data_IF_868943693609
#
_entry.id   IF_868943693609
#
_cell.length_a   1.000
_cell.length_b   1.000
_cell.length_c   1.000
_cell.angle_alpha   90.00
_cell.angle_beta   90.00
_cell.angle_gamma   90.00
#
_symmetry.space_group_name_H-M   'P 1'
#
loop_
_entity.id
_entity.type
_entity.pdbx_description
1 polymer ?
#
# COMPACT_ATOMS: atom_id res chain seq x y z
N UNK A 1 -4.85 20.28 -6.73
CA UNK A 1 -4.20 21.37 -5.92
C UNK A 1 -3.13 20.56 -4.71
N UNK A 2 -2.03 20.86 -4.80
CA UNK A 2 -1.00 20.05 -3.68
C UNK A 2 -1.19 20.49 -2.42
N UNK A 3 -1.48 19.41 -1.30
CA UNK A 3 -1.57 20.17 -0.14
C UNK A 3 0.34 19.55 0.74
N UNK A 4 0.87 18.81 0.09
CA UNK A 4 1.94 17.97 0.08
C UNK A 4 3.32 18.41 -0.12
N UNK A 5 3.17 19.76 -0.54
CA UNK A 5 4.30 20.87 -0.86
C UNK A 5 4.79 21.48 0.41
N UNK A 6 3.73 21.67 1.69
CA UNK A 6 3.67 22.22 3.61
C UNK A 6 4.66 21.08 4.17
N UNK A 7 5.04 20.04 4.05
CA UNK A 7 5.45 19.15 5.24
C UNK A 7 6.91 19.10 5.07
N UNK A 8 7.64 18.76 3.62
CA UNK A 8 9.18 19.78 3.20
C UNK A 8 9.43 20.92 3.80
N UNK A 9 8.60 21.60 3.14
CA UNK A 9 9.07 23.24 3.02
C UNK A 9 9.36 23.24 4.70
N UNK A 10 8.23 22.23 5.47
CA UNK A 10 8.37 22.86 7.07
C UNK A 10 9.51 22.34 8.03
N UNK A 11 10.16 21.53 7.56
CA UNK A 11 11.39 20.43 7.69
C UNK A 11 12.76 21.02 7.19
N UNK A 12 12.93 21.17 6.41
CA UNK A 12 13.86 22.04 5.50
C UNK A 12 13.72 23.40 6.19
N UNK A 13 13.08 24.58 5.94
CA UNK A 13 12.76 25.53 6.82
C UNK A 13 13.10 26.03 8.32
N UNK A 14 13.11 24.30 8.85
CA UNK A 14 13.59 24.56 10.19
C UNK A 14 15.46 24.07 10.13
N UNK A 15 15.24 23.17 9.39
CA UNK A 15 17.19 22.75 9.54
C UNK A 15 18.10 23.84 8.63
N UNK A 16 17.81 24.41 7.64
CA UNK A 16 18.33 25.27 6.56
C UNK A 16 18.12 26.54 7.30
N UNK A 17 19.65 27.09 7.43
CA UNK A 17 19.55 28.63 8.18
C UNK A 17 19.19 28.96 6.75
N UNK A 18 18.54 30.38 6.15
CA UNK A 18 17.75 31.17 4.98
C UNK A 18 18.76 31.03 4.18
N UNK A 19 19.12 30.12 3.10
CA UNK A 19 19.60 30.35 1.88
C UNK A 19 19.01 31.57 1.27
N UNK A 20 19.45 32.89 2.29
CA UNK A 20 19.43 34.15 1.49
C UNK A 20 20.97 34.82 0.57
N UNK A 21 20.84 34.46 -0.41
CA UNK A 21 21.95 34.29 -1.42
C UNK A 21 21.89 36.32 -1.76
N UNK A 22 22.69 36.54 -1.19
CA UNK A 22 23.29 38.07 -1.25
C UNK A 22 22.80 38.22 -2.49
N UNK A 23 21.88 39.55 -2.87
CA UNK A 23 21.46 39.92 -4.50
C UNK A 23 23.19 40.03 -5.64
N UNK A 24 23.41 39.35 -6.67
CA UNK A 24 24.23 39.47 -7.38
C UNK A 24 25.34 40.70 -7.58
N UNK A 25 25.04 41.66 -7.19
CA UNK A 25 25.69 43.15 -7.19
C UNK A 25 26.46 43.75 -6.38
N UNK A 26 26.26 42.88 -4.62
CA UNK A 26 26.83 43.18 -3.45
C UNK A 26 28.23 42.92 -3.36
N UNK A 27 28.82 41.53 -4.64
CA UNK A 27 29.87 40.75 -4.58
C UNK A 27 31.02 41.48 -5.21
N UNK A 28 30.82 42.63 -6.21
CA UNK A 28 31.84 43.11 -6.84
C UNK A 28 32.49 43.87 -6.30
N UNK A 29 32.85 43.86 -5.09
CA UNK A 29 33.39 45.51 -4.19
C UNK A 29 34.20 45.18 -3.46
N UNK A 30 34.64 43.46 -3.27
CA UNK A 30 36.00 43.48 -2.44
C UNK A 30 36.85 42.48 -3.02
N UNK A 31 38.03 42.76 -2.79
CA UNK A 31 39.59 41.61 -3.71
C UNK A 31 39.49 41.04 -2.40
N UNK A 32 39.60 39.18 -2.62
CA UNK A 32 39.98 38.51 -1.97
C UNK A 32 41.30 38.56 -1.51
N UNK A 33 41.28 38.48 -0.18
CA UNK A 33 43.08 38.77 0.65
C UNK A 33 43.49 37.39 0.43
N UNK A 34 44.69 37.13 -0.78
CA UNK A 34 44.99 36.16 -0.64
C UNK A 34 46.59 36.28 0.12
N UNK A 35 46.42 36.35 1.29
CA UNK A 35 47.58 36.34 2.22
C UNK A 35 47.56 34.98 2.65
N UNK A 36 48.90 34.55 2.17
CA UNK A 36 49.57 32.95 3.37
C UNK A 36 50.83 32.58 3.06
N UNK A 37 51.50 32.34 3.80
CA UNK A 37 52.66 31.37 3.93
C UNK A 37 52.76 30.58 3.53
N UNK A 38 53.49 30.35 2.28
CA UNK A 38 53.43 28.98 1.68
C UNK A 38 55.10 28.56 1.45
N UNK A 39 55.26 27.32 2.77
CA UNK A 39 56.47 26.53 2.48
C UNK A 39 56.08 25.21 1.81
N UNK A 40 56.71 25.73 0.45
CA UNK A 40 56.19 24.85 -0.57
C UNK A 40 57.10 25.32 -1.99
N UNK A 41 57.30 23.87 -2.48
CA UNK A 41 58.54 23.77 -3.71
C UNK A 41 57.40 23.96 -5.01
N UNK A 42 57.07 24.89 -5.31
CA UNK A 42 56.09 24.44 -6.50
C UNK A 42 54.66 24.93 -5.76
N UNK A 43 53.69 24.08 -5.85
CA UNK A 43 52.35 24.11 -5.17
C UNK A 43 52.31 22.38 -4.67
N UNK A 44 53.90 21.85 -4.31
CA UNK A 44 53.43 21.01 -3.32
C UNK A 44 54.36 21.33 -1.73
N UNK A 45 53.47 21.37 -0.30
CA UNK A 45 53.74 21.75 0.59
C UNK A 45 53.22 22.37 1.69
N UNK A 46 53.64 23.05 2.34
CA UNK A 46 52.71 23.45 3.53
C UNK A 46 52.35 25.07 3.57
N UNK A 47 51.00 25.15 3.34
CA UNK A 47 50.12 26.95 3.50
C UNK A 47 49.37 27.38 4.54
N UNK A 48 50.19 28.00 5.51
CA UNK A 48 49.56 29.20 6.55
C UNK A 48 49.10 29.99 6.19
N UNK A 49 47.46 30.28 6.14
CA UNK A 49 46.48 31.78 5.79
C UNK A 49 45.93 31.03 4.38
N UNK A 50 45.41 32.48 3.91
CA UNK A 50 44.39 31.91 2.34
C UNK A 50 45.19 32.29 1.41
N UNK A 51 45.73 30.62 0.84
CA UNK A 51 45.96 30.73 -0.36
C UNK A 51 45.02 30.19 -1.38
N UNK A 52 45.18 30.30 -2.87
CA UNK A 52 44.13 30.33 -3.41
C UNK A 52 44.04 28.75 -3.82
N UNK A 53 45.37 27.98 -3.68
CA UNK A 53 45.52 26.21 -3.41
C UNK A 53 46.65 26.05 -3.01
N UNK A 54 46.86 24.25 -2.92
CA UNK A 54 48.23 23.67 -2.59
C UNK A 54 48.16 22.36 -3.05
N UNK A 55 48.94 21.58 -3.04
CA UNK A 55 49.08 19.93 -2.91
C UNK A 55 49.65 20.06 -1.70
N UNK A 56 49.42 19.12 -0.66
CA UNK A 56 49.85 19.18 0.74
C UNK A 56 48.63 19.30 2.00
N UNK A 57 48.95 20.18 2.73
CA UNK A 57 48.40 20.96 3.67
C UNK A 57 48.45 22.10 4.12
N UNK A 58 47.05 22.35 4.09
CA UNK A 58 46.82 23.62 3.43
C UNK A 58 46.43 24.37 5.33
N UNK A 59 46.46 25.56 6.29
CA UNK A 59 45.72 25.61 7.71
C UNK A 59 45.60 27.37 7.36
N UNK A 60 43.97 27.40 7.95
CA UNK A 60 43.40 28.83 7.29
C UNK A 60 42.45 28.62 8.43
N UNK A 61 42.37 30.30 8.96
CA UNK A 61 41.42 30.16 10.03
C UNK A 61 40.36 30.75 9.05
N UNK A 62 40.05 31.47 8.22
CA UNK A 62 38.74 31.52 7.33
C UNK A 62 38.87 31.62 5.76
N UNK A 63 38.51 30.46 5.22
CA UNK A 63 38.89 30.30 3.19
C UNK A 63 38.15 31.57 3.34
N UNK A 64 38.79 32.36 1.57
CA UNK A 64 38.38 33.33 1.35
C UNK A 64 38.94 33.05 -0.14
N UNK A 65 37.90 32.53 -1.50
CA UNK A 65 38.09 31.97 -2.68
C UNK A 65 39.24 31.23 -2.68
N UNK A 66 38.95 30.36 -1.71
CA UNK A 66 39.44 28.88 -2.30
C UNK A 66 39.65 28.33 -3.64
N UNK A 67 40.41 27.59 -4.23
CA UNK A 67 39.83 27.39 -5.76
C UNK A 67 40.24 25.91 -5.61
N UNK A 68 41.06 25.37 -5.15
CA UNK A 68 41.38 24.06 -4.88
C UNK A 68 42.81 23.32 -3.84
N UNK A 69 42.35 22.26 -3.29
CA UNK A 69 43.52 21.59 -2.24
C UNK A 69 43.56 20.19 -2.58
N UNK A 70 44.58 19.64 -2.73
CA UNK A 70 44.83 18.06 -3.21
C UNK A 70 45.61 17.82 -2.03
N UNK A 71 44.95 17.07 -1.13
CA UNK A 71 45.77 16.94 0.58
C UNK A 71 44.77 16.77 1.73
N UNK A 72 45.10 17.67 2.66
CA UNK A 72 44.42 18.39 3.80
C UNK A 72 44.42 19.69 4.22
N UNK A 73 42.84 20.23 3.98
CA UNK A 73 42.48 21.21 4.37
C UNK A 73 41.99 21.36 6.14
N UNK A 74 42.96 22.22 6.61
CA UNK A 74 42.27 22.56 8.26
C UNK A 74 41.25 24.31 8.26
N UNK A 75 40.22 24.18 8.22
CA UNK A 75 39.55 25.53 8.58
C UNK A 75 38.87 26.03 9.47
N UNK A 76 39.30 27.17 10.32
CA UNK A 76 38.56 27.12 11.54
C UNK A 76 37.44 27.99 12.00
N UNK A 77 36.97 28.53 10.52
CA UNK A 77 35.81 29.85 10.53
C UNK A 77 35.31 29.70 8.93
N UNK A 78 33.57 29.83 9.03
CA UNK A 78 32.65 29.54 7.63
C UNK A 78 33.60 30.38 6.82
N UNK A 79 33.87 29.75 6.13
CA UNK A 79 34.29 30.56 4.34
C UNK A 79 33.34 31.42 3.64
N UNK A 80 34.40 31.86 3.23
CA UNK A 80 33.38 33.66 2.30
C UNK A 80 33.79 33.10 0.98
N UNK A 81 32.80 32.89 0.22
CA UNK A 81 32.97 32.97 -1.02
C UNK A 81 33.64 31.84 -1.40
N UNK A 82 33.58 30.72 -1.09
CA UNK A 82 33.96 29.07 -1.69
C UNK A 82 33.60 27.98 -2.44
N UNK A 83 32.64 28.56 -3.51
CA UNK A 83 31.91 27.80 -4.02
C UNK A 83 32.37 27.10 -5.20
N UNK A 84 33.58 27.99 -5.74
CA UNK A 84 34.18 27.22 -6.64
C UNK A 84 35.36 26.03 -6.29
N UNK A 85 35.47 26.08 -5.26
CA UNK A 85 36.60 24.98 -4.19
C UNK A 85 36.28 24.08 -4.78
N UNK A 86 37.71 23.35 -4.96
CA UNK A 86 37.66 22.09 -5.35
C UNK A 86 38.70 21.06 -4.27
N UNK A 87 38.15 20.19 -2.89
CA UNK A 87 38.74 19.65 -2.03
C UNK A 87 39.10 18.16 -2.43
N UNK A 88 40.45 17.64 -2.71
CA UNK A 88 40.59 16.29 -2.72
C UNK A 88 41.20 15.80 -1.32
N UNK A 89 41.21 15.08 -0.84
CA UNK A 89 41.68 14.77 0.60
C UNK A 89 40.67 15.21 1.56
N UNK A 90 41.32 15.74 2.69
CA UNK A 90 40.58 15.71 3.63
C UNK A 90 40.25 16.93 3.73
N UNK A 91 38.92 17.77 4.44
CA UNK A 91 38.77 18.46 4.92
C UNK A 91 38.27 18.68 6.24
N UNK A 92 38.71 19.67 7.17
CA UNK A 92 38.20 19.20 8.39
C UNK A 92 38.27 20.86 8.87
N UNK A 93 37.08 20.83 9.11
CA UNK A 93 36.77 22.51 9.58
C UNK A 93 35.85 22.35 11.18
N UNK A 94 35.93 23.79 12.20
CA UNK A 94 35.87 23.80 13.40
C UNK A 94 34.01 24.07 13.07
N UNK A 95 33.86 25.06 12.56
CA UNK A 95 32.79 25.43 11.93
C UNK A 95 32.23 24.75 10.84
N UNK A 96 32.95 24.46 10.12
CA UNK A 96 33.15 23.23 8.84
C UNK A 96 33.47 23.43 7.71
N UNK A 97 33.99 22.38 6.77
CA UNK A 97 34.21 22.59 5.57
C UNK A 97 33.08 23.18 4.38
N UNK A 98 33.35 24.15 4.02
CA UNK A 98 32.80 24.56 2.76
C UNK A 98 33.62 24.90 1.62
N UNK A 99 33.14 24.03 0.30
CA UNK A 99 33.54 24.66 -0.81
C UNK A 99 32.42 23.77 -1.91
N UNK A 100 32.64 24.25 -3.45
CA UNK A 100 32.12 23.44 -4.15
C UNK A 100 32.00 22.01 -4.22
N UNK A 101 33.45 21.25 -4.46
CA UNK A 101 33.14 20.32 -4.64
C UNK A 101 34.31 18.95 -3.69
N UNK A 102 33.89 18.73 -2.73
CA UNK A 102 34.94 17.74 -1.93
C UNK A 102 35.03 16.35 -2.31
N UNK A 103 35.52 15.51 -2.47
CA UNK A 103 36.30 14.46 -3.16
C UNK A 103 37.04 13.61 -1.75
N UNK A 104 36.90 12.93 -1.30
CA UNK A 104 37.35 12.77 0.15
C UNK A 104 36.33 12.56 1.62
N UNK A 105 37.18 13.02 2.19
CA UNK A 105 36.43 12.90 3.64
C UNK A 105 36.29 14.48 4.28
N UNK A 106 34.99 15.00 4.42
CA UNK A 106 34.89 15.94 5.42
C UNK A 106 34.13 16.24 7.11
N UNK A 107 35.19 16.84 7.79
CA UNK A 107 34.73 16.51 9.04
C UNK A 107 34.43 17.69 9.22
N UNK A 108 33.07 18.19 10.48
CA UNK A 108 33.37 19.31 11.63
C UNK A 108 32.34 19.41 12.12
N UNK A 109 31.73 20.96 12.51
CA UNK A 109 30.22 21.07 12.66
C UNK A 109 29.27 20.65 11.91
N UNK A 110 29.82 21.38 10.46
CA UNK A 110 28.52 21.32 9.90
C UNK A 110 29.97 20.91 8.34
N UNK A 111 29.08 20.50 7.81
CA UNK A 111 29.93 20.05 6.21
C UNK A 111 28.68 20.70 5.02
N UNK A 112 29.45 21.56 4.55
CA UNK A 112 28.52 22.03 3.27
C UNK A 112 29.28 22.25 1.88
N UNK A 113 28.58 21.47 0.97
CA UNK A 113 29.29 21.10 -0.15
C UNK A 113 28.66 21.30 -0.96
N UNK A 114 28.72 21.64 -2.69
CA UNK A 114 27.64 21.46 -3.75
C UNK A 114 27.85 20.05 -4.04
N UNK A 115 28.74 19.39 -4.14
CA UNK A 115 28.89 18.16 -4.87
C UNK A 115 30.02 17.19 -3.45
N UNK A 116 29.20 16.39 -2.93
CA UNK A 116 30.68 15.20 -1.93
C UNK A 116 30.04 13.76 -2.80
N UNK A 117 31.85 13.48 -2.82
CA UNK A 117 31.94 12.14 -3.23
C UNK A 117 32.76 11.46 -2.25
N UNK A 118 32.42 11.03 -1.57
CA UNK A 118 33.15 9.98 0.00
C UNK A 118 32.76 10.50 1.22
N UNK A 119 32.94 10.63 2.26
CA UNK A 119 32.51 10.53 3.84
C UNK A 119 32.36 12.15 4.35
N UNK A 120 30.79 12.37 4.64
CA UNK A 120 30.52 13.46 5.17
C UNK A 120 30.61 13.49 6.83
N UNK A 121 31.43 13.69 7.48
CA UNK A 121 30.74 13.98 9.22
C UNK A 121 30.50 15.31 10.11
N UNK A 122 29.34 15.76 10.18
CA UNK A 122 29.01 17.05 10.24
C UNK A 122 28.14 16.65 12.21
N UNK A 123 29.07 17.30 12.87
CA UNK A 123 28.35 17.11 14.33
C UNK A 123 27.04 17.70 14.51
N UNK A 124 26.31 18.63 13.65
CA UNK A 124 25.45 19.28 14.23
C UNK A 124 24.96 18.43 12.35
N UNK A 125 25.33 18.95 11.40
CA UNK A 125 24.71 19.07 9.78
C UNK A 125 25.56 18.27 8.80
N UNK A 126 25.67 17.60 8.05
CA UNK A 126 25.74 17.31 6.67
C UNK A 126 24.89 17.93 5.48
N UNK A 127 24.96 19.31 5.01
CA UNK A 127 24.49 19.76 3.59
C UNK A 127 25.40 19.48 2.19
N UNK A 128 24.53 18.80 1.88
CA UNK A 128 24.97 18.87 0.12
C UNK A 128 24.04 19.96 -1.05
N UNK A 129 24.41 20.29 -1.45
CA UNK A 129 23.81 20.97 -2.60
C UNK A 129 22.83 20.55 -3.74
N UNK A 130 23.91 20.20 -4.70
CA UNK A 130 23.74 19.17 -5.69
C UNK A 130 23.55 18.17 -5.55
N UNK A 131 24.88 17.10 -5.24
CA UNK A 131 25.01 15.29 -4.93
C UNK A 131 25.64 15.41 -4.36
N UNK A 132 25.02 13.84 -3.56
CA UNK A 132 25.67 13.25 -2.93
C UNK A 132 26.09 12.00 -3.08
N UNK A 133 27.36 11.18 -2.88
CA UNK A 133 27.98 10.11 -3.19
C UNK A 133 28.53 9.82 -2.05
N UNK A 134 27.89 8.36 -1.58
CA UNK A 134 29.01 8.24 -0.41
C UNK A 134 28.20 7.77 0.56
N UNK A 135 28.56 8.79 2.06
CA UNK A 135 28.47 8.28 3.08
C UNK A 135 28.61 9.73 3.87
N UNK A 136 26.85 10.13 4.02
CA UNK A 136 27.14 11.05 5.06
C UNK A 136 26.08 11.09 6.59
N UNK A 137 26.77 11.94 7.72
CA UNK A 137 26.52 11.52 9.09
C UNK A 137 26.20 12.82 9.40
N UNK A 138 25.19 13.29 10.09
CA UNK A 138 24.97 14.92 10.67
C UNK A 138 24.49 14.04 12.00
N UNK A 139 24.76 15.11 12.78
CA UNK A 139 24.58 14.78 14.20
C UNK A 139 22.68 15.21 14.85
N UNK A 140 22.39 16.09 13.50
CA UNK A 140 20.99 16.40 13.74
C UNK A 140 20.46 16.57 12.12
N UNK A 141 21.12 16.75 11.18
CA UNK A 141 20.73 16.26 9.42
C UNK A 141 21.56 15.94 8.32
N UNK A 142 20.87 15.24 8.10
CA UNK A 142 21.69 15.10 6.71
C UNK A 142 20.63 15.54 5.36
N UNK A 143 20.83 16.28 4.79
CA UNK A 143 20.10 17.25 3.58
C UNK A 143 21.10 17.51 2.14
N UNK A 144 20.57 16.66 1.16
CA UNK A 144 20.77 17.11 -0.62
C UNK A 144 20.15 18.17 -1.16
N UNK A 145 19.80 19.27 -0.71
CA UNK A 145 19.26 20.75 -1.10
C UNK A 145 18.88 20.78 -2.11
N UNK A 146 19.10 20.11 -3.55
CA UNK A 146 18.65 20.36 -4.94
C UNK A 146 18.59 19.01 -5.83
N UNK A 147 19.25 18.18 -5.01
CA UNK A 147 19.34 16.67 -5.78
C UNK A 147 19.68 15.51 -5.26
N UNK A 148 20.45 14.97 -6.04
CA UNK A 148 20.43 13.32 -4.94
C UNK A 148 21.32 12.68 -4.36
N UNK A 149 20.88 11.78 -3.60
CA UNK A 149 21.19 10.89 -2.31
C UNK A 149 21.57 9.27 -2.89
N UNK A 150 23.30 9.23 -3.49
CA UNK A 150 23.36 8.00 -3.67
C UNK A 150 24.37 7.54 -2.42
N UNK A 151 23.87 6.65 -1.80
CA UNK A 151 24.83 5.86 -0.72
C UNK A 151 24.28 5.23 0.81
N UNK A 152 25.05 6.30 1.56
CA UNK A 152 24.69 6.00 2.87
C UNK A 152 24.41 7.63 3.92
N UNK A 153 22.55 7.54 4.06
CA UNK A 153 22.97 8.98 5.00
C UNK A 153 22.24 8.70 5.93
N UNK A 154 22.74 9.24 7.09
CA UNK A 154 21.99 9.35 8.58
C UNK A 154 21.88 10.46 9.22
N UNK A 155 21.29 10.82 9.82
CA UNK A 155 20.48 12.05 10.28
C UNK A 155 19.70 12.07 11.81
N UNK A 156 20.58 12.28 12.81
CA UNK A 156 20.00 11.88 14.11
C UNK A 156 18.42 12.44 14.13
N UNK A 157 18.01 13.54 13.48
CA UNK A 157 16.87 14.03 13.58
C UNK A 157 16.21 13.79 12.62
N UNK A 158 16.84 14.50 11.14
CA UNK A 158 15.76 13.93 9.33
C UNK A 158 16.91 13.79 8.61
N UNK A 159 16.68 12.85 7.53
CA UNK A 159 17.55 12.66 6.68
C UNK A 159 16.50 12.92 5.11
N UNK A 160 16.70 13.82 4.39
CA UNK A 160 15.99 14.87 3.84
C UNK A 160 16.88 15.02 1.94
N UNK A 161 16.39 14.46 0.86
CA UNK A 161 16.93 14.81 -0.42
C UNK A 161 15.49 15.31 -1.16
N UNK A 162 15.86 16.79 -2.14
CA UNK A 162 15.10 17.42 -2.51
C UNK A 162 14.90 16.39 -4.01
N UNK A 163 15.73 15.57 -4.08
CA UNK A 163 15.83 15.01 -5.35
C UNK A 163 15.13 13.10 -5.35
N UNK A 164 16.43 12.27 -5.52
CA UNK A 164 16.24 10.92 -5.49
C UNK A 164 17.11 10.51 -4.62
N UNK A 165 16.74 9.40 -3.74
CA UNK A 165 17.41 8.84 -2.69
C UNK A 165 17.83 7.15 -2.81
N UNK A 166 18.81 6.95 -3.35
CA UNK A 166 19.14 5.63 -3.28
C UNK A 166 20.22 5.01 -2.32
N UNK A 167 19.91 4.13 -1.53
CA UNK A 167 20.69 3.53 -0.82
C UNK A 167 20.04 3.27 0.33
N UNK A 168 20.62 3.56 1.72
CA UNK A 168 20.20 3.87 2.81
C UNK A 168 19.88 4.87 3.47
N UNK A 169 18.94 5.61 3.48
CA UNK A 169 18.02 6.31 4.82
C UNK A 169 17.45 6.29 6.04
N UNK A 170 18.18 6.72 7.10
CA UNK A 170 18.05 6.76 8.34
C UNK A 170 18.15 7.77 9.50
N UNK A 171 16.92 8.38 9.38
CA UNK A 171 16.30 9.96 10.39
C UNK A 171 16.01 9.43 11.56
N UNK A 172 16.33 10.04 12.66
CA UNK A 172 15.83 9.71 14.08
C UNK A 172 13.98 9.94 14.30
N UNK A 173 14.09 11.12 13.57
CA UNK A 173 12.64 11.48 13.61
C UNK A 173 11.77 11.11 11.91
N UNK A 174 12.17 11.72 10.85
CA UNK A 174 11.83 11.22 9.24
C UNK A 174 12.87 11.23 8.24
N UNK A 175 12.92 10.20 7.28
CA UNK A 175 13.37 10.29 6.46
C UNK A 175 12.60 10.53 4.96
N UNK A 176 12.82 11.75 4.28
CA UNK A 176 11.97 11.99 3.44
C UNK A 176 12.82 12.00 1.97
N UNK A 177 11.98 12.41 0.57
CA UNK A 177 12.92 12.23 -0.57
C UNK A 177 11.44 13.24 -1.52
N UNK A 178 11.86 13.87 -2.19
CA UNK A 178 10.96 15.08 -2.70
C UNK A 178 11.07 14.62 -4.51
N UNK A 179 11.83 13.34 -4.47
CA UNK A 179 11.94 12.36 -5.37
C UNK A 179 11.29 10.93 -5.02
N UNK A 180 12.15 10.05 -5.42
CA UNK A 180 11.93 8.39 -5.04
C UNK A 180 12.80 7.93 -4.05
N UNK A 181 12.52 7.13 -3.37
CA UNK A 181 13.80 6.32 -2.37
C UNK A 181 13.79 5.19 -2.82
N UNK A 182 14.77 4.70 -3.61
CA UNK A 182 15.28 3.12 -3.19
C UNK A 182 16.02 2.42 -2.32
N UNK A 183 16.32 1.52 -1.96
CA UNK A 183 16.68 0.84 -1.23
C UNK A 183 15.99 1.01 0.42
N UNK A 184 16.98 1.13 1.42
CA UNK A 184 16.91 1.19 3.19
C UNK A 184 16.68 2.19 3.35
N UNK A 185 14.86 2.61 3.39
CA UNK A 185 14.16 4.36 4.40
C UNK A 185 13.90 3.46 6.06
N UNK A 186 14.29 4.35 6.76
CA UNK A 186 14.12 4.44 7.90
C UNK A 186 13.58 5.38 8.61
N UNK A 187 12.54 6.19 9.12
CA UNK A 187 11.88 7.18 10.02
C UNK A 187 11.64 6.39 10.73
N UNK A 188 11.90 7.63 12.61
CA UNK A 188 11.44 6.84 13.99
C UNK A 188 9.70 7.08 13.82
N UNK A 189 9.87 8.34 13.25
CA UNK A 189 7.94 8.87 12.99
C UNK A 189 7.81 8.03 11.68
N UNK A 190 8.21 9.05 10.50
CA UNK A 190 7.59 8.48 9.15
C UNK A 190 9.06 8.16 8.04
N UNK A 191 8.53 7.74 6.96
CA UNK A 191 9.17 7.76 5.83
C UNK A 191 8.45 8.66 4.18
N UNK A 192 8.90 8.68 3.91
CA UNK A 192 7.96 9.60 2.98
C UNK A 192 8.66 10.04 1.56
N UNK A 193 8.25 9.71 0.85
CA UNK A 193 8.46 9.85 -0.74
C UNK A 193 7.70 11.03 -1.38
N UNK A 194 8.08 11.63 -2.28
CA UNK A 194 7.19 12.09 -3.15
C UNK A 194 6.72 11.11 -4.95
N UNK A 195 7.82 10.11 -4.96
CA UNK A 195 7.63 9.70 -5.88
C UNK A 195 7.51 8.22 -5.56
N UNK A 196 8.20 7.51 -6.04
CA UNK A 196 7.98 5.98 -6.17
C UNK A 196 9.34 5.92 -4.56
N UNK A 197 8.28 4.33 -4.09
CA UNK A 197 8.62 4.02 -2.58
C UNK A 197 9.36 2.43 -3.02
N UNK A 198 10.88 2.03 -3.41
CA UNK A 198 10.98 0.86 -3.77
C UNK A 198 12.38 0.43 -3.14
N UNK A 199 11.85 -0.71 -2.28
CA UNK A 199 12.62 -1.64 -1.34
C UNK A 199 12.09 -1.86 0.36
N UNK A 200 12.68 -1.69 0.98
CA UNK A 200 12.30 -1.44 2.71
C UNK A 200 12.50 -0.10 3.46
N UNK A 201 10.92 0.16 3.54
CA UNK A 201 10.62 1.70 3.64
C UNK A 201 9.87 1.19 5.34
N UNK A 202 10.44 1.59 6.13
CA UNK A 202 10.00 1.62 7.87
C UNK A 202 9.71 2.93 8.49
N UNK A 203 8.19 3.67 8.73
CA UNK A 203 8.29 4.92 9.27
C UNK A 203 7.56 4.09 10.91
N UNK A 204 8.14 4.80 11.79
CA UNK A 204 7.56 4.70 13.12
C UNK A 204 5.78 4.42 13.50
N UNK A 205 5.34 5.81 12.98
CA UNK A 205 3.89 6.02 12.38
C UNK A 205 3.50 5.75 10.99
N UNK A 206 4.27 6.53 10.34
CA UNK A 206 3.82 6.31 8.55
C UNK A 206 4.61 6.10 7.91
N UNK A 207 4.60 5.03 6.68
CA UNK A 207 5.11 5.17 5.63
C UNK A 207 4.19 5.73 4.51
N UNK A 208 4.48 6.71 3.50
CA UNK A 208 4.16 7.51 2.72
C UNK A 208 4.41 7.84 0.99
N UNK A 209 3.76 7.16 0.06
CA UNK A 209 4.31 7.47 -1.17
C UNK A 209 3.13 8.04 -1.94
N UNK A 210 3.44 9.06 -2.36
CA UNK A 210 3.03 10.22 -3.59
C UNK A 210 2.97 9.18 -5.09
N UNK A 211 3.87 7.97 -5.37
CA UNK A 211 4.08 7.30 -6.27
C UNK A 211 3.78 5.59 -6.21
N UNK A 212 4.38 5.06 -6.57
CA UNK A 212 4.32 3.46 -6.73
C UNK A 212 5.23 2.93 -5.24
N UNK A 213 5.03 2.37 -4.48
CA UNK A 213 5.31 0.69 -3.56
C UNK A 213 5.60 -0.33 -4.49
N UNK A 214 7.34 -0.57 -4.10
CA UNK A 214 7.65 -1.89 -4.87
C UNK A 214 8.81 -2.39 -3.66
N UNK A 215 8.32 -3.47 -3.19
CA UNK A 215 8.92 -4.44 -1.76
C UNK A 215 8.14 -4.52 -0.40
N UNK A 216 8.76 -4.04 0.88
CA UNK A 216 8.17 -3.83 1.46
C UNK A 216 8.28 -2.57 2.64
N UNK A 217 6.57 -2.14 3.17
CA UNK A 217 6.32 -1.42 3.34
C UNK A 217 5.63 -1.27 4.94
N UNK A 218 6.36 -0.74 5.78
CA UNK A 218 5.83 -1.02 7.52
C UNK A 218 5.56 0.68 8.17
N UNK A 219 4.30 0.55 8.24
CA UNK A 219 3.98 1.91 9.31
C UNK A 219 3.23 1.65 10.53
N UNK A 220 3.50 2.28 11.44
CA UNK A 220 3.26 1.62 13.00
C UNK A 220 1.79 2.19 13.12
N UNK A 221 1.44 2.36 12.07
CA UNK A 221 0.15 3.66 12.22
C UNK A 221 -0.56 3.25 10.71
N UNK A 222 -0.23 4.16 9.91
CA UNK A 222 -0.37 4.00 8.62
C UNK A 222 0.41 3.67 7.52
N UNK A 223 -0.07 2.15 5.91
CA UNK A 223 0.90 2.27 5.18
C UNK A 223 0.31 3.49 4.02
N UNK A 224 0.34 4.24 3.63
CA UNK A 224 -0.16 4.79 2.66
C UNK A 224 0.38 5.06 0.96
N UNK A 225 0.25 4.37 0.03
CA UNK A 225 0.60 4.43 -1.50
C UNK A 225 -0.83 4.95 -2.57
N UNK A 226 -0.10 6.60 -3.00
CA UNK A 226 -1.46 7.02 -3.63
C UNK A 226 -1.16 6.06 -5.56
N UNK A 227 -0.07 5.28 -5.55
CA UNK A 227 -0.22 4.55 -6.92
C UNK A 227 -0.33 2.87 -6.23
N UNK A 228 0.17 2.53 -7.22
CA UNK A 228 0.19 1.14 -7.12
C UNK A 228 1.03 0.23 -5.74
N UNK A 229 0.46 -0.47 -5.08
CA UNK A 229 1.39 -1.44 -3.82
C UNK A 229 1.88 -2.67 -4.79
N UNK A 230 2.87 -3.12 -5.44
CA UNK A 230 3.36 -4.40 -5.21
C UNK A 230 4.61 -4.98 -4.16
N UNK A 231 4.22 -6.00 -3.58
CA UNK A 231 4.84 -6.63 -2.43
C UNK A 231 4.35 -7.02 -0.94
N UNK A 232 4.46 -6.47 -0.14
CA UNK A 232 4.32 -6.66 0.98
C UNK A 232 4.04 -5.00 1.95
N UNK A 233 2.79 -4.50 2.05
CA UNK A 233 2.69 -3.13 2.72
C UNK A 233 1.17 -3.85 4.49
N UNK A 234 2.24 -3.40 5.52
CA UNK A 234 1.92 -3.47 6.87
C UNK A 234 1.62 -2.31 7.36
N UNK A 235 0.43 -1.68 7.97
CA UNK A 235 -0.26 -0.86 8.41
C UNK A 235 -0.70 -1.06 9.92
N UNK A 236 -0.04 -0.85 10.79
CA UNK A 236 -0.28 -1.07 12.34
C UNK A 236 -2.23 -0.38 12.35
N UNK A 237 -2.45 0.25 12.31
CA UNK A 237 -4.10 0.56 11.67
C UNK A 237 -4.56 0.28 10.55
N UNK A 238 -4.13 1.21 9.23
CA UNK A 238 -4.62 0.91 8.07
C UNK A 238 -2.96 0.33 6.95
N UNK A 239 -3.80 -0.11 6.12
CA UNK A 239 -2.94 -0.06 4.50
C UNK A 239 -3.94 0.16 3.81
N UNK A 240 -3.43 1.18 2.65
CA UNK A 240 -4.04 2.20 1.84
C UNK A 240 -3.24 2.35 0.58
N UNK A 241 -3.82 1.39 -0.59
CA UNK A 241 -3.20 2.01 -1.88
C UNK A 241 -4.72 2.18 -2.64
N UNK A 242 -4.15 3.59 -3.34
CA UNK A 242 -5.33 4.11 -4.04
C UNK A 242 -5.15 3.59 -5.67
N UNK A 243 -3.94 3.24 -5.95
CA UNK A 243 -4.23 2.33 -7.30
C UNK A 243 -4.14 0.79 -6.76
N UNK A 244 -3.70 -0.23 -7.38
CA UNK A 244 -3.91 -1.57 -7.54
C UNK A 244 -2.83 -2.20 -6.36
N UNK A 245 -2.92 -3.56 -5.76
CA UNK A 245 -2.57 -4.26 -4.68
C UNK A 245 -1.89 -5.93 -5.35
N UNK A 246 -0.72 -5.68 -5.76
CA UNK A 246 -0.20 -7.01 -6.33
C UNK A 246 0.97 -7.66 -5.37
N UNK A 247 -0.07 -8.38 -4.35
CA UNK A 247 0.81 -9.31 -3.03
C UNK A 247 -0.14 -9.07 -1.96
N UNK A 248 0.49 -8.99 -0.58
CA UNK A 248 0.02 -8.78 0.90
C UNK A 248 -0.14 -7.32 1.21
N UNK A 249 -1.31 -6.86 1.70
CA UNK A 249 -1.85 -5.58 2.37
C UNK A 249 -2.43 -6.01 3.92
N UNK A 250 -2.26 -5.45 4.86
CA UNK A 250 -2.43 -6.02 6.71
C UNK A 250 -2.28 -4.46 6.51
N UNK A 251 -4.01 -4.15 7.30
CA UNK A 251 -4.37 -2.88 7.98
C UNK A 251 -5.12 -3.72 9.16
N UNK A 252 -4.25 -3.41 10.70
CA UNK A 252 -4.85 -3.87 11.64
C UNK A 252 -6.44 -3.57 11.84
N UNK A 253 -6.87 -2.57 11.40
CA UNK A 253 -8.47 -2.10 11.11
C UNK A 253 -9.04 -2.26 9.70
N UNK A 254 -8.09 -1.51 8.87
CA UNK A 254 -8.93 -1.44 7.27
C UNK A 254 -7.54 -2.13 6.76
N UNK A 255 -7.74 -2.82 5.66
CA UNK A 255 -7.33 -2.86 4.19
C UNK A 255 -7.90 -2.01 3.25
N UNK A 256 -7.42 -0.86 1.90
CA UNK A 256 -8.09 -0.15 1.10
C UNK A 256 -7.31 -0.35 0.07
N UNK A 257 -8.53 -0.92 -0.95
CA UNK A 257 -7.33 -1.26 -2.65
C UNK A 257 -8.03 0.07 -3.12
N UNK A 258 -7.87 0.72 -3.80
CA UNK A 258 -9.07 1.87 -4.72
C UNK A 258 -9.03 0.85 -5.91
N UNK A 259 -8.07 0.24 -6.61
CA UNK A 259 -8.22 -0.77 -8.04
C UNK A 259 -8.55 -2.08 -7.67
N UNK A 260 -7.40 -2.88 -8.56
CA UNK A 260 -7.36 -4.41 -8.67
C UNK A 260 -6.93 -5.07 -7.05
N UNK A 261 -7.32 -6.06 -6.96
CA UNK A 261 -6.61 -6.48 -5.78
C UNK A 261 -6.19 -7.99 -6.96
N UNK A 262 -4.52 -8.29 -7.25
CA UNK A 262 -3.85 -9.36 -7.47
C UNK A 262 -3.31 -10.01 -5.77
N UNK A 263 -3.68 -10.55 -4.92
CA UNK A 263 -3.35 -11.27 -3.74
C UNK A 263 -3.79 -11.35 -2.74
N UNK A 264 -3.46 -11.09 -1.40
CA UNK A 264 -4.09 -10.93 0.31
C UNK A 264 -4.32 -10.01 0.82
N UNK A 265 -5.85 -9.23 1.27
CA UNK A 265 -6.03 -8.30 1.76
C UNK A 265 -6.66 -8.80 3.00
N UNK A 266 -6.40 -8.13 4.14
CA UNK A 266 -5.96 -8.28 5.51
C UNK A 266 -6.59 -7.21 6.13
N UNK A 267 -8.29 -7.07 6.69
CA UNK A 267 -8.31 -5.73 7.54
C UNK A 267 -8.59 -6.25 8.86
N UNK A 268 -8.29 -5.96 10.07
CA UNK A 268 -9.09 -6.50 11.12
C UNK A 268 -10.69 -6.28 11.59
N UNK A 269 -10.84 -5.26 10.88
CA UNK A 269 -12.64 -4.82 10.98
C UNK A 269 -12.83 -4.77 9.61
N UNK A 270 -12.41 -4.40 8.16
CA UNK A 270 -12.63 -4.59 6.87
C UNK A 270 -11.68 -4.31 6.12
N UNK A 271 -11.51 -5.20 4.81
CA UNK A 271 -10.98 -5.46 3.43
C UNK A 271 -11.73 -5.03 2.68
N UNK A 272 -11.38 -3.75 1.82
CA UNK A 272 -12.18 -3.33 0.86
C UNK A 272 -11.60 -3.10 -0.33
N UNK A 273 -11.90 -3.83 -1.45
CA UNK A 273 -11.42 -3.41 -2.57
C UNK A 273 -12.12 -2.80 -3.59
N UNK A 274 -12.11 -2.24 -4.67
CA UNK A 274 -12.72 -0.94 -5.37
C UNK A 274 -13.48 -1.59 -6.99
N UNK A 275 -12.12 -2.38 -7.36
CA UNK A 275 -11.70 -3.01 -8.33
C UNK A 275 -11.97 -4.40 -8.76
N UNK A 276 -11.23 -5.69 -9.46
CA UNK A 276 -11.42 -6.53 -9.45
C UNK A 276 -11.00 -7.33 -9.05
N UNK A 277 -11.04 -8.84 -8.01
CA UNK A 277 -9.98 -9.38 -7.06
C UNK A 277 -10.13 -10.41 -7.32
N UNK A 278 -8.65 -10.89 -7.31
CA UNK A 278 -7.94 -12.51 -7.80
C UNK A 278 -7.02 -12.78 -6.53
N UNK A 279 -7.85 -12.84 -5.49
CA UNK A 279 -6.63 -13.97 -4.65
C UNK A 279 -7.83 -13.91 -3.20
N UNK A 280 -7.17 -13.33 -2.29
CA UNK A 280 -8.43 -13.70 -0.75
C UNK A 280 -7.98 -12.23 0.00
N UNK A 281 -9.69 -12.26 0.68
CA UNK A 281 -10.07 -11.07 1.39
C UNK A 281 -10.25 -11.38 2.55
N UNK A 282 -9.71 -10.90 4.07
CA UNK A 282 -9.98 -11.41 5.47
C UNK A 282 -10.36 -10.13 5.68
N UNK A 283 -11.74 -10.02 6.28
CA UNK A 283 -12.25 -8.71 6.80
C UNK A 283 -12.81 -9.09 8.65
N UNK A 284 -12.49 -8.60 9.73
CA UNK A 284 -13.40 -9.61 10.88
C UNK A 284 -14.63 -9.24 10.95
N UNK A 285 -14.93 -7.85 10.65
CA UNK A 285 -16.60 -7.77 10.54
C UNK A 285 -17.11 -8.16 8.84
N UNK A 286 -16.00 -7.50 8.12
CA UNK A 286 -16.73 -7.37 6.57
C UNK A 286 -15.47 -7.33 5.39
N UNK A 287 -15.71 -8.12 4.32
CA UNK A 287 -14.89 -7.86 3.29
C UNK A 287 -15.89 -7.36 1.75
N UNK A 288 -15.86 -6.28 1.14
CA UNK A 288 -16.91 -5.36 0.53
C UNK A 288 -15.80 -5.43 -1.28
N UNK A 289 -16.37 -6.28 -1.77
CA UNK A 289 -15.75 -5.92 -3.65
C UNK A 289 -16.77 -5.09 -4.64
N UNK A 290 -16.40 -4.52 -5.09
CA UNK A 290 -17.30 -3.48 -5.86
C UNK A 290 -17.20 -3.72 -7.36
N UNK A 291 -16.56 -4.72 -7.82
CA UNK A 291 -16.69 -5.84 -8.78
C UNK A 291 -16.51 -6.91 -8.62
N UNK A 292 -15.72 -8.13 -9.99
CA UNK A 292 -15.45 -9.43 -9.84
C UNK A 292 -14.84 -9.77 -9.22
N UNK A 293 -14.95 -10.94 -8.39
CA UNK A 293 -14.08 -11.09 -7.60
C UNK A 293 -13.92 -12.87 -7.35
N UNK A 294 -12.82 -13.20 -7.52
CA UNK A 294 -11.91 -14.41 -7.69
C UNK A 294 -11.20 -15.19 -6.47
N UNK A 295 -12.16 -16.38 -5.41
CA UNK A 295 -10.83 -16.84 -4.45
C UNK A 295 -11.36 -17.02 -3.21
N UNK A 296 -10.99 -16.60 -2.10
CA UNK A 296 -11.62 -16.42 -0.67
C UNK A 296 -11.96 -15.12 -0.61
N UNK A 297 -13.31 -14.96 0.72
CA UNK A 297 -13.69 -14.54 1.16
C UNK A 297 -14.17 -14.60 2.56
N UNK A 298 -13.10 -14.14 3.69
CA UNK A 298 -13.81 -14.22 5.07
C UNK A 298 -14.28 -13.11 5.31
N UNK A 299 -15.71 -12.56 5.46
CA UNK A 299 -16.16 -11.64 6.39
C UNK A 299 -16.95 -12.27 8.00
N UNK A 300 -16.50 -11.88 9.04
CA UNK A 300 -16.83 -12.09 10.18
C UNK A 300 -18.43 -11.75 10.14
N UNK A 301 -18.98 -10.49 9.43
CA UNK A 301 -20.38 -10.68 9.60
C UNK A 301 -20.54 -11.00 8.07
N UNK A 302 -19.88 -10.40 6.98
CA UNK A 302 -20.88 -9.86 5.96
C UNK A 302 -19.43 -10.18 5.39
N UNK A 303 -20.01 -11.30 3.88
CA UNK A 303 -19.12 -11.06 2.86
C UNK A 303 -20.03 -10.16 1.92
N UNK A 304 -19.36 -9.08 0.69
CA UNK A 304 -20.24 -8.75 -0.03
C UNK A 304 -19.60 -8.07 -1.39
N UNK A 305 -19.96 -9.16 -2.45
CA UNK A 305 -18.90 -8.81 -4.05
C UNK A 305 -20.78 -7.89 -4.93
N UNK A 306 -20.34 -6.75 -5.22
CA UNK A 306 -21.11 -5.77 -6.09
C UNK A 306 -20.60 -6.39 -7.82
N UNK A 307 -20.65 -6.83 -8.00
CA UNK A 307 -19.84 -8.20 -9.16
C UNK A 307 -20.12 -9.50 -8.70
N UNK A 308 -19.78 -10.44 -10.04
CA UNK A 308 -19.79 -11.40 -10.02
C UNK A 308 -18.73 -12.45 -8.86
N UNK A 309 -19.24 -13.25 -8.81
CA UNK A 309 -18.22 -13.67 -6.96
C UNK A 309 -17.74 -15.52 -7.65
N UNK A 310 -16.30 -15.83 -7.52
CA UNK A 310 -15.89 -17.21 -7.84
C UNK A 310 -15.25 -17.65 -6.99
N UNK A 311 -15.57 -18.89 -6.19
CA UNK A 311 -14.87 -19.31 -5.29
C UNK A 311 -15.40 -19.34 -3.61
N UNK A 312 -14.86 -19.26 -2.37
CA UNK A 312 -15.43 -19.28 -1.30
C UNK A 312 -15.74 -18.27 -0.85
N UNK A 313 -17.02 -17.74 -0.54
CA UNK A 313 -17.18 -16.86 0.01
C UNK A 313 -18.10 -17.47 1.65
N UNK A 314 -17.39 -16.49 2.46
CA UNK A 314 -17.90 -16.50 3.66
C UNK A 314 -18.63 -15.54 4.45
N UNK A 315 -19.86 -15.66 5.33
CA UNK A 315 -20.43 -14.54 5.84
C UNK A 315 -20.45 -14.59 7.24
N UNK A 316 -20.24 -14.12 8.72
CA UNK A 316 -21.33 -15.14 9.63
C UNK A 316 -22.67 -15.13 9.62
N UNK A 317 -23.24 -13.70 9.23
CA UNK A 317 -24.56 -13.54 9.13
C UNK A 317 -24.95 -13.51 7.42
N UNK A 318 -24.26 -12.71 6.57
CA UNK A 318 -24.92 -12.93 5.12
C UNK A 318 -23.56 -12.92 4.06
N UNK A 319 -23.88 -13.78 2.88
CA UNK A 319 -22.86 -13.62 1.95
C UNK A 319 -23.61 -13.42 0.60
N UNK A 320 -23.50 -12.22 0.24
CA UNK A 320 -24.08 -11.33 -0.77
C UNK A 320 -23.52 -11.05 -1.75
N UNK A 321 -23.86 -11.39 -3.23
CA UNK A 321 -23.53 -11.26 -4.57
C UNK A 321 -24.55 -10.40 -5.28
N UNK A 322 -23.77 -9.44 -6.33
CA UNK A 322 -25.04 -8.85 -6.90
C UNK A 322 -25.36 -9.00 -8.01
N UNK A 323 -24.21 -10.60 -8.86
CA UNK A 323 -24.04 -10.49 -9.87
C UNK A 323 -24.20 -12.25 -9.93
N UNK A 324 -23.13 -13.26 -10.54
CA UNK A 324 -23.42 -14.24 -10.38
C UNK A 324 -22.24 -14.89 -9.55
N UNK A 325 -22.81 -16.06 -8.58
CA UNK A 325 -22.10 -16.52 -8.10
C UNK A 325 -22.13 -18.46 -8.36
N UNK A 326 -20.66 -18.46 -8.13
CA UNK A 326 -20.06 -19.96 -8.98
C UNK A 326 -19.00 -20.15 -7.80
N UNK A 327 -19.15 -21.44 -7.32
CA UNK A 327 -18.33 -22.22 -6.15
C UNK A 327 -19.21 -22.20 -4.76
N UNK A 328 -19.06 -22.13 -3.55
CA UNK A 328 -19.37 -21.90 -2.39
C UNK A 328 -19.65 -20.99 -1.83
N UNK A 329 -21.15 -20.80 -1.59
CA UNK A 329 -21.60 -19.28 -0.35
C UNK A 329 -21.62 -19.76 1.05
N UNK A 330 -21.70 -19.65 2.19
CA UNK A 330 -21.60 -19.71 3.75
C UNK A 330 -22.41 -18.43 4.01
N UNK A 331 -23.54 -18.63 4.70
CA UNK A 331 -24.16 -17.11 5.37
C UNK A 331 -24.87 -17.87 6.17
N UNK A 332 -24.88 -17.20 7.92
CA UNK A 332 -25.58 -17.32 8.41
C UNK A 332 -27.01 -17.69 8.83
N UNK A 333 -27.28 -15.91 8.09
CA UNK A 333 -28.82 -15.85 8.14
C UNK A 333 -29.41 -15.88 6.61
N UNK A 334 -28.13 -15.63 5.41
CA UNK A 334 -28.19 -15.82 4.26
C UNK A 334 -27.46 -16.01 3.16
N UNK A 335 -27.76 -16.51 2.14
CA UNK A 335 -27.02 -16.38 0.59
C UNK A 335 -27.53 -16.04 0.07
N UNK A 336 -27.19 -15.02 -0.75
CA UNK A 336 -27.99 -13.85 -1.67
C UNK A 336 -27.41 -13.73 -3.11
N UNK A 337 -27.72 -14.68 -3.87
CA UNK A 337 -27.40 -14.03 -5.78
C UNK A 337 -28.38 -13.11 -6.30
N UNK A 338 -28.26 -12.01 -7.10
CA UNK A 338 -28.91 -11.32 -7.59
C UNK A 338 -29.03 -12.11 -9.28
N UNK A 339 -28.51 -12.91 -9.52
CA UNK A 339 -28.80 -13.66 -11.06
C UNK A 339 -28.47 -15.22 -10.33
N UNK A 340 -27.60 -15.34 -10.32
CA UNK A 340 -27.45 -17.05 -10.09
C UNK A 340 -26.70 -17.68 -9.03
N UNK A 341 -26.90 -19.17 -8.55
CA UNK A 341 -25.98 -19.59 -7.66
C UNK A 341 -25.61 -20.96 -8.40
N UNK A 342 -24.40 -21.13 -8.64
CA UNK A 342 -23.63 -22.39 -9.38
C UNK A 342 -22.69 -23.26 -8.65
N UNK A 343 -23.16 -23.96 -7.82
CA UNK A 343 -22.19 -24.84 -6.73
C UNK A 343 -23.20 -25.29 -5.08
N UNK A 344 -22.36 -24.67 -4.09
CA UNK A 344 -22.49 -24.86 -2.98
C UNK A 344 -23.56 -23.54 -2.35
N UNK A 345 -24.61 -23.89 -1.73
CA UNK A 345 -25.39 -22.85 -1.18
C UNK A 345 -25.28 -23.16 0.42
N UNK A 346 -25.01 -22.90 1.33
CA UNK A 346 -25.22 -23.20 3.05
C UNK A 346 -25.28 -22.03 3.45
N UNK A 347 -27.14 -22.19 4.40
CA UNK A 347 -27.30 -21.30 5.41
C UNK A 347 -28.35 -21.72 6.39
N UNK A 348 -28.21 -21.33 7.64
CA UNK A 348 -29.23 -21.46 8.53
C UNK A 348 -30.33 -21.10 8.55
N UNK A 349 -30.42 -20.17 7.81
CA UNK A 349 -31.49 -19.04 7.56
C UNK A 349 -31.87 -19.20 6.05
N UNK A 350 -31.59 -18.58 4.50
CA UNK A 350 -32.31 -18.43 3.97
C UNK A 350 -31.08 -18.56 2.57
N UNK A 351 -31.38 -19.37 1.36
CA UNK A 351 -30.43 -19.16 0.25
C UNK A 351 -31.24 -18.93 -0.23
N UNK A 352 -30.75 -17.92 -1.66
CA UNK A 352 -31.90 -16.97 -2.84
C UNK A 352 -31.08 -16.93 -3.61
N UNK A 353 -31.47 -16.90 -5.24
CA UNK A 353 -31.02 -16.62 -6.18
C UNK A 353 -31.95 -16.64 -7.15
N UNK A 354 -32.09 -15.26 -7.55
CA UNK A 354 -33.18 -14.63 -8.54
C UNK A 354 -33.58 -15.50 -9.82
N UNK A 355 -32.43 -15.95 -10.42
CA UNK A 355 -32.67 -16.46 -11.89
C UNK A 355 -32.45 -18.01 -11.54
N UNK A 356 -30.89 -18.42 -11.28
CA UNK A 356 -31.13 -20.29 -11.04
C UNK A 356 -29.99 -20.64 -9.94
N UNK A 357 -30.61 -21.62 -9.15
CA UNK A 357 -29.96 -22.27 -8.12
C UNK A 357 -29.67 -23.48 -8.58
N UNK A 358 -28.19 -23.87 -9.10
CA UNK A 358 -27.75 -24.67 -10.43
C UNK A 358 -27.11 -25.49 -8.81
N UNK A 359 -26.84 -26.97 -8.58
CA UNK A 359 -26.07 -28.06 -7.59
C UNK A 359 -26.98 -28.02 -6.21
N UNK A 360 -25.86 -28.11 -4.97
CA UNK A 360 -26.57 -27.68 -3.45
C UNK A 360 -27.03 -26.62 -2.71
N UNK A 361 -27.82 -26.84 -2.55
CA UNK A 361 -28.44 -25.60 -1.77
C UNK A 361 -29.55 -25.87 -0.06
N UNK A 362 -28.89 -25.54 1.09
CA UNK A 362 -29.37 -26.53 2.33
C UNK A 362 -29.69 -24.56 2.68
N UNK A 363 -30.81 -24.52 3.06
CA UNK A 363 -31.51 -23.41 3.98
C UNK A 363 -32.09 -24.06 4.89
N UNK A 364 -31.95 -23.36 6.24
CA UNK A 364 -32.46 -23.83 7.20
C UNK A 364 -34.19 -23.32 7.32
N UNK A 365 -34.36 -21.64 6.97
CA UNK A 365 -35.87 -21.54 6.86
C UNK A 365 -36.34 -21.85 5.23
N UNK A 366 -35.38 -21.43 4.72
CA UNK A 366 -36.28 -21.29 2.70
C UNK A 366 -34.75 -21.60 1.76
N UNK A 367 -35.12 -22.27 1.21
CA UNK A 367 -34.12 -22.01 -0.30
C UNK A 367 -36.05 -21.46 -1.77
N UNK A 368 -34.78 -20.33 -1.91
CA UNK A 368 -35.98 -19.83 -3.22
C UNK A 368 -35.22 -19.26 -4.55
N UNK A 369 -35.96 -19.49 -5.90
CA UNK A 369 -35.15 -19.20 -7.01
C UNK A 369 -36.20 -19.35 -7.88
N UNK A 370 -35.86 -18.84 -8.91
CA UNK A 370 -37.28 -18.68 -10.45
C UNK A 370 -36.66 -19.93 -10.82
N UNK A 371 -35.53 -21.03 -11.25
CA UNK A 371 -35.36 -22.41 -11.61
C UNK A 371 -34.33 -22.76 -10.34
N UNK A 372 -34.73 -24.03 -9.96
CA UNK A 372 -33.80 -25.05 -8.67
C UNK A 372 -33.74 -26.38 -9.37
N UNK A 373 -32.25 -26.30 -10.01
CA UNK A 373 -31.75 -27.61 -10.44
C UNK A 373 -30.44 -28.00 -10.04
N UNK A 374 -31.13 -29.70 -9.02
CA UNK A 374 -30.22 -30.23 -8.26
C UNK A 374 -30.56 -30.88 -6.55
N UNK A 375 -29.77 -30.48 -5.84
CA UNK A 375 -29.92 -31.19 -4.71
C UNK A 375 -30.18 -29.88 -3.82
N UNK A 376 -31.91 -29.95 -3.49
CA UNK A 376 -32.35 -29.17 -2.18
C UNK A 376 -32.82 -29.43 -0.82
N UNK A 377 -32.23 -28.89 0.04
CA UNK A 377 -33.14 -28.99 1.59
C UNK A 377 -33.03 -27.66 2.20
N UNK A 378 -34.51 -27.63 2.64
CA UNK A 378 -34.89 -26.50 3.31
C UNK A 378 -35.66 -26.68 4.43
N UNK A 379 -35.80 -26.39 5.27
CA UNK A 379 -36.16 -26.49 6.60
C UNK A 379 -37.95 -26.46 6.76
N UNK A 380 -38.21 -25.01 6.03
CA UNK A 380 -39.92 -24.81 6.04
C UNK A 380 -40.31 -24.74 4.79
N UNK A 381 -39.26 -23.79 3.95
CA UNK A 381 -40.07 -23.85 2.12
C UNK A 381 -38.88 -23.92 1.05
N UNK A 382 -39.05 -24.41 0.38
CA UNK A 382 -38.47 -24.39 -0.78
C UNK A 382 -39.83 -23.97 -2.20
N UNK A 383 -39.25 -23.25 -2.81
CA UNK A 383 -39.76 -21.97 -3.70
C UNK A 383 -39.56 -22.00 -4.88
N UNK A 384 -39.79 -22.60 -6.17
CA UNK A 384 -39.43 -22.63 -7.58
C UNK A 384 -40.58 -21.90 -8.18
N UNK A 385 -40.11 -20.67 -8.79
CA UNK A 385 -41.31 -20.17 -9.70
C UNK A 385 -41.16 -20.55 -11.11
N UNK A 386 -40.72 -20.85 -11.73
CA UNK A 386 -40.98 -21.57 -13.18
C UNK A 386 -40.37 -23.22 -13.05
N UNK A 387 -39.40 -23.34 -12.74
CA UNK A 387 -39.04 -24.79 -12.68
C UNK A 387 -38.15 -25.96 -11.73
N UNK A 388 -38.26 -26.92 -11.38
CA UNK A 388 -37.43 -27.74 -10.47
C UNK A 388 -37.27 -28.66 -10.78
N UNK A 389 -35.55 -28.79 -11.13
CA UNK A 389 -35.39 -30.28 -11.80
C UNK A 389 -34.82 -30.95 -10.84
N UNK A 390 -34.76 -32.20 -10.32
CA UNK A 390 -34.03 -32.96 -9.39
C UNK A 390 -34.26 -33.13 -7.96
N UNK A 391 -34.00 -33.34 -6.88
CA UNK A 391 -34.35 -33.46 -5.25
C UNK A 391 -34.88 -32.26 -4.69
N UNK A 392 -36.02 -31.95 -3.81
CA UNK A 392 -36.01 -31.33 -3.08
C UNK A 392 -36.90 -31.37 -1.93
N UNK A 393 -36.10 -31.43 -0.84
CA UNK A 393 -37.32 -31.57 1.16
C UNK A 393 -36.80 -30.30 1.36
N UNK A 394 -38.66 -30.22 1.41
CA UNK A 394 -39.27 -29.16 2.68
C UNK A 394 -40.31 -29.38 3.61
N UNK A 395 -40.58 -28.65 4.73
CA UNK A 395 -42.15 -28.56 4.96
C UNK A 395 -43.15 -28.51 4.44
N UNK A 396 -42.87 -27.31 3.42
CA UNK A 396 -43.51 -27.00 2.40
C UNK A 396 -43.08 -26.50 0.91
N UNK A 397 -43.14 -27.51 -0.11
CA UNK A 397 -42.41 -27.51 -1.85
C UNK A 397 -43.82 -26.84 -1.97
N UNK A 398 -43.19 -25.58 -2.99
CA UNK A 398 -44.25 -24.86 -3.73
C UNK A 398 -43.61 -24.58 -5.37
N UNK A 399 -43.68 -25.52 -6.40
CA UNK A 399 -43.16 -25.21 -7.72
C UNK A 399 -44.24 -25.08 -8.28
N UNK A 400 -44.21 -23.23 -8.42
CA UNK A 400 -45.38 -22.78 -9.29
C UNK A 400 -44.96 -22.92 -11.03
N UNK A 401 -44.50 -23.83 -11.41
CA UNK A 401 -44.16 -24.33 -13.13
C UNK A 401 -44.11 -25.53 -12.59
N UNK A 402 -42.87 -26.09 -13.85
CA UNK A 402 -43.02 -27.44 -13.96
C UNK A 402 -41.89 -28.04 -12.97
N UNK A 403 -42.43 -29.73 -11.84
CA UNK A 403 -41.31 -30.08 -11.46
C UNK A 403 -41.26 -31.53 -12.50
N UNK A 404 -39.83 -31.33 -12.27
CA UNK A 404 -39.13 -32.56 -12.89
C UNK A 404 -38.27 -33.64 -11.70
N UNK A 405 -38.83 -34.36 -11.19
CA UNK A 405 -38.17 -34.89 -10.55
C UNK A 405 -38.54 -35.44 -8.93
N UNK A 406 -37.88 -35.66 -7.61
CA UNK A 406 -39.06 -35.98 -6.63
C UNK A 406 -39.05 -34.57 -5.57
N UNK A 407 -40.09 -34.80 -4.60
CA UNK A 407 -40.17 -33.62 -3.67
C UNK A 407 -40.72 -34.44 -2.42
N UNK A 408 -40.18 -34.20 -1.02
CA UNK A 408 -40.50 -34.73 0.23
C UNK A 408 -40.62 -33.71 0.82
N UNK A 409 -42.15 -33.48 1.56
CA UNK A 409 -42.61 -32.45 2.61
C UNK A 409 -43.93 -32.96 2.99
N UNK A 410 -44.27 -31.51 3.65
CA UNK A 410 -45.57 -31.83 4.57
C UNK A 410 -46.91 -31.73 3.74
N UNK A 411 -46.17 -30.53 2.50
CA UNK A 411 -47.34 -29.96 1.58
C UNK A 411 -46.29 -30.07 0.50
N UNK A 412 -46.54 -30.34 -0.58
CA UNK A 412 -45.74 -30.11 -2.10
C UNK A 412 -47.53 -29.94 -2.75
N UNK A 413 -46.52 -28.91 -3.90
CA UNK A 413 -47.37 -28.29 -4.99
C UNK A 413 -46.49 -28.01 -6.33
N UNK A 414 -46.98 -28.67 -7.13
CA UNK A 414 -46.70 -28.24 -8.47
C UNK A 414 -48.09 -27.82 -9.43
N UNK A 415 -47.34 -26.88 -10.10
CA UNK A 415 -48.11 -26.49 -11.12
C UNK A 415 -48.58 -27.75 -12.40
N UNK A 416 -47.19 -28.59 -13.13
CA UNK A 416 -47.49 -29.70 -13.77
C UNK A 416 -46.40 -30.21 -13.26
N UNK A 417 -46.26 -31.82 -12.66
CA UNK A 417 -45.89 -32.76 -12.14
C UNK A 417 -45.21 -33.79 -13.38
N UNK A 418 -43.72 -33.93 -13.58
CA UNK A 418 -43.19 -35.08 -14.42
C UNK A 418 -42.21 -35.37 -13.15
N UNK A 419 -42.90 -36.33 -12.55
CA UNK A 419 -41.76 -37.21 -11.17
C UNK A 419 -42.98 -37.66 -9.87
N UNK A 420 -42.15 -37.70 -8.86
CA UNK A 420 -43.14 -37.79 -7.90
C UNK A 420 -42.90 -37.15 -6.72
N UNK A 421 -44.43 -36.84 -5.95
CA UNK A 421 -44.27 -36.05 -4.73
C UNK A 421 -44.88 -37.34 -3.14
N UNK A 422 -44.34 -37.31 -2.16
CA UNK A 422 -44.00 -37.83 -0.95
C UNK A 422 -44.67 -36.61 -0.17
N UNK A 423 -45.52 -36.89 0.71
CA UNK A 423 -45.96 -35.97 1.88
C UNK A 423 -47.33 -36.44 2.14
N UNK A 424 -48.02 -35.41 3.28
CA UNK A 424 -49.22 -35.71 3.97
C UNK A 424 -50.25 -35.16 2.42
N UNK A 425 -49.69 -34.31 2.12
CA UNK A 425 -50.62 -33.60 1.00
C UNK A 425 -49.84 -33.25 0.09
N UNK A 426 -50.58 -33.73 -1.45
CA UNK A 426 -49.44 -33.51 -2.39
C UNK A 426 -50.70 -32.88 -3.37
N UNK A 427 -50.10 -32.07 -4.27
CA UNK A 427 -51.02 -31.20 -5.37
C UNK A 427 -50.48 -31.08 -7.02
N UNK A 428 -51.44 -31.62 -7.70
CA UNK A 428 -50.66 -31.89 -9.04
C UNK A 428 -51.20 -31.12 -10.00
N UNK A 429 -51.22 -30.36 -10.62
CA UNK A 429 -52.44 -29.29 -11.40
C UNK A 429 -52.27 -29.95 -12.85
N UNK A 430 -51.29 -31.16 -13.48
CA UNK A 430 -51.93 -31.63 -14.54
C UNK A 430 -52.33 -33.17 -14.22
N UNK A 431 -52.79 -33.25 -13.37
CA UNK A 431 -53.88 -34.79 -12.95
C UNK A 431 -54.88 -34.02 -13.27
N UNK A 432 -55.72 -35.39 -13.48
CA UNK A 432 -57.81 -35.28 -13.89
C UNK A 432 -58.63 -35.37 -12.21
N UNK A 433 -59.12 -34.35 -11.91
CA UNK A 433 -60.20 -34.96 -10.51
C UNK A 433 -59.93 -35.35 -9.70
N UNK A 434 -59.77 -36.29 -9.15
CA UNK A 434 -59.54 -35.97 -7.39
C UNK A 434 -58.14 -36.36 -7.52
N UNK A 435 -57.06 -36.85 -8.68
CA UNK A 435 -56.37 -37.38 -8.46
C UNK A 435 -54.89 -36.20 -8.31
N UNK A 436 -55.59 -34.95 -8.20
CA UNK A 436 -54.70 -33.88 -8.59
C UNK A 436 -54.48 -33.60 -7.09
N UNK A 437 -55.44 -34.07 -5.99
CA UNK A 437 -54.87 -33.67 -4.72
C UNK A 437 -54.98 -35.45 -4.10
N UNK A 438 -53.41 -35.84 -3.47
CA UNK A 438 -53.47 -37.26 -3.10
C UNK A 438 -52.62 -37.39 -1.84
N UNK A 439 -53.62 -37.86 -1.15
CA UNK A 439 -52.68 -38.03 0.47
C UNK A 439 -50.79 -38.98 0.25
N UNK A 440 -50.33 -38.92 0.70
CA UNK A 440 -48.98 -39.99 0.81
C UNK A 440 -48.36 -39.41 0.23
N UNK A 441 -48.69 -40.09 -1.28
CA UNK A 441 -48.07 -40.18 -2.93
C UNK A 441 -48.33 -39.54 -3.77
N UNK A 442 -48.17 -38.16 -5.23
CA UNK A 442 -48.19 -38.20 -6.11
C UNK A 442 -47.57 -38.34 -7.09
N UNK A 443 -47.63 -39.18 -8.23
CA UNK A 443 -46.80 -39.46 -9.48
C UNK A 443 -47.20 -39.09 -11.15
N UNK A 444 -46.83 -38.56 -12.05
CA UNK A 444 -47.13 -38.30 -13.02
C UNK A 444 -45.91 -38.61 -14.01
N UNK A 445 -45.69 -39.39 -14.51
CA UNK A 445 -44.67 -40.11 -15.01
C UNK A 445 -44.69 -39.94 -16.60
N UNK A 446 -45.74 -39.34 -17.24
CA UNK A 446 -45.66 -38.95 -18.74
C UNK A 446 -44.58 -37.69 -19.44
#
# INVERSE_FOLDING_TARGET
MSKTSISCAVILAALALPHTAPAQDEWRRRRPSHRALNVAVGDYGISVGNSRGINGLRINFRDDDLRWVNGINLTFWKARDNYDAVINGLAVGLVGPQAGEINGIALGLGVEAERLNGLSVGALASVVTQSLHGVAVGGLATVAAEGDLTGIAVGGLATVTNGDMAGIGVGGLATVSNGSLRGLAVGGLATVSNGDLHGINVGGLAAVSNGNMHGMGVGGLALVTEGDMAGVGLGGLATVADGSLHGIGVGGLASVIGEDLAGLSVGGLASVVTGATIGASVGGLATVHNRDAEGLYLGGLATVVNGSAAGLLVGGLASVVNGDMTGMGIGGLAVVASRRIRGIALSAGAVHAEGLMQGVAVGGYKVESRRLEGLIIAGIRTKARRSLTGFAIAGYNNIQGVQHGLTIGLYNRARELHGVQVGLLNYAGNNEGVWRWLPLVNAHLN
#
